data_IF_309101997345
#
_entry.id   IF_309101997345
#
_cell.length_a   1.000
_cell.length_b   1.000
_cell.length_c   1.000
_cell.angle_alpha   90.00
_cell.angle_beta   90.00
_cell.angle_gamma   90.00
#
_symmetry.space_group_name_H-M   'P 1'
#
loop_
_entity.id
_entity.type
_entity.pdbx_description
1 polymer ?
#
# COMPACT_ATOMS: atom_id res chain seq x y z
N UNK A 1 9.03 -2.98 -16.23
CA UNK A 1 9.11 -4.76 -15.71
C UNK A 1 8.57 -5.10 -16.90
N UNK A 2 9.72 -6.16 -17.27
CA UNK A 2 9.23 -7.29 -18.15
C UNK A 2 7.92 -8.14 -18.42
N UNK A 3 7.07 -8.46 -19.36
CA UNK A 3 5.96 -9.59 -19.74
C UNK A 3 6.78 -10.63 -18.76
N UNK A 4 6.15 -11.28 -17.86
CA UNK A 4 6.58 -12.54 -17.53
C UNK A 4 6.26 -13.83 -18.21
N UNK A 5 7.12 -15.03 -18.90
CA UNK A 5 7.27 -15.49 -19.68
C UNK A 5 7.62 -16.65 -19.07
N UNK A 6 6.77 -17.87 -19.27
CA UNK A 6 7.14 -19.59 -18.60
C UNK A 6 8.47 -20.09 -19.10
N UNK A 7 9.75 -19.77 -19.09
CA UNK A 7 10.64 -20.84 -19.08
C UNK A 7 10.62 -21.88 -20.23
N UNK A 8 9.74 -23.08 -19.32
CA UNK A 8 9.42 -23.95 -19.58
C UNK A 8 8.42 -24.58 -21.15
N UNK A 9 7.44 -23.95 -20.90
CA UNK A 9 6.57 -23.91 -22.12
C UNK A 9 6.38 -22.97 -23.04
N UNK A 10 7.01 -21.96 -22.68
CA UNK A 10 6.89 -20.11 -23.36
C UNK A 10 5.83 -19.59 -23.31
N UNK A 11 4.70 -19.74 -22.43
CA UNK A 11 3.54 -18.84 -21.87
C UNK A 11 4.22 -17.68 -21.75
N UNK A 12 3.43 -16.39 -22.27
CA UNK A 12 3.71 -15.14 -21.87
C UNK A 12 2.15 -14.66 -21.05
N UNK A 13 2.23 -14.32 -20.44
CA UNK A 13 0.79 -13.23 -19.80
C UNK A 13 0.55 -12.41 -21.00
N UNK A 14 -0.86 -12.69 -21.14
CA UNK A 14 -1.61 -11.61 -21.87
C UNK A 14 -1.69 -9.94 -21.62
N UNK A 15 -1.64 -9.23 -23.01
CA UNK A 15 -1.64 -8.11 -22.49
C UNK A 15 -2.60 -7.39 -21.86
N UNK A 16 -2.14 -6.69 -20.58
CA UNK A 16 -3.62 -6.36 -19.68
C UNK A 16 -4.30 -4.95 -20.48
N UNK A 17 -5.84 -5.52 -20.45
CA UNK A 17 -6.59 -4.45 -21.22
C UNK A 17 -6.91 -3.13 -20.19
N UNK A 18 -6.37 -3.77 -18.51
CA UNK A 18 -6.55 -2.28 -17.63
C UNK A 18 -5.24 -2.18 -16.75
N UNK A 19 -4.71 -1.09 -16.48
CA UNK A 19 -3.37 -1.30 -16.07
C UNK A 19 -3.55 0.62 -15.91
N UNK A 20 -2.37 0.52 -14.75
CA UNK A 20 -1.76 1.78 -13.76
C UNK A 20 -0.65 2.29 -15.06
N UNK A 21 -0.50 3.23 -15.48
CA UNK A 21 0.94 4.28 -15.90
C UNK A 21 1.16 5.12 -14.87
N UNK A 22 2.11 6.00 -15.48
CA UNK A 22 3.17 7.13 -14.93
C UNK A 22 2.22 7.56 -13.28
N UNK A 23 3.07 6.41 -12.17
CA UNK A 23 2.67 6.23 -11.09
C UNK A 23 3.87 7.49 -10.65
N UNK A 24 2.70 8.81 -9.86
CA UNK A 24 3.88 9.62 -9.06
C UNK A 24 3.47 9.59 -7.77
N UNK A 25 4.78 9.68 -6.99
CA UNK A 25 4.35 8.74 -5.66
C UNK A 25 4.65 10.52 -4.85
N UNK A 26 5.28 11.78 -5.78
CA UNK A 26 4.93 12.96 -4.81
C UNK A 26 4.11 13.49 -5.00
N UNK A 27 3.24 13.71 -5.86
CA UNK A 27 1.85 14.40 -5.78
C UNK A 27 1.07 12.97 -5.59
N UNK A 28 1.03 11.58 -5.54
CA UNK A 28 -0.11 10.82 -5.23
C UNK A 28 -0.87 10.41 -5.98
N UNK A 29 -0.57 10.36 -7.22
CA UNK A 29 -1.40 10.09 -8.55
C UNK A 29 -1.28 9.04 -9.41
N UNK A 30 -1.71 8.57 -10.42
CA UNK A 30 -1.19 7.73 -11.14
C UNK A 30 -2.71 7.71 -12.60
N UNK A 31 -2.34 7.43 -13.50
CA UNK A 31 -2.75 6.77 -14.63
C UNK A 31 -3.66 5.54 -14.79
N UNK A 32 -4.90 5.72 -14.55
CA UNK A 32 -5.99 4.32 -15.11
C UNK A 32 -5.60 4.46 -16.19
N UNK A 33 -5.50 3.28 -17.22
CA UNK A 33 -5.92 3.26 -18.29
C UNK A 33 -7.05 1.69 -18.60
N UNK A 34 -7.70 2.07 -19.68
CA UNK A 34 -8.56 0.92 -20.23
C UNK A 34 -8.63 0.73 -21.23
N UNK A 35 -9.38 -0.38 -21.86
CA UNK A 35 -9.61 -0.21 -23.28
C UNK A 35 -9.83 1.17 -24.28
N UNK A 36 -9.87 1.12 -25.36
CA UNK A 36 -10.44 1.70 -26.42
C UNK A 36 -9.75 3.33 -26.09
N UNK A 37 -8.44 3.01 -25.18
CA UNK A 37 -7.61 4.52 -25.11
C UNK A 37 -8.38 5.33 -24.13
N UNK A 38 -9.40 4.50 -23.12
CA UNK A 38 -10.03 4.96 -21.78
C UNK A 38 -8.41 5.54 -21.20
N UNK A 39 -8.25 6.72 -20.70
CA UNK A 39 -7.51 7.37 -19.18
C UNK A 39 -8.26 8.10 -18.89
N UNK A 40 -7.88 8.38 -17.45
CA UNK A 40 -8.04 8.59 -15.99
C UNK A 40 -7.10 9.17 -15.52
N UNK A 41 -6.59 10.36 -14.69
CA UNK A 41 -5.88 10.58 -13.81
C UNK A 41 -6.66 10.41 -12.16
N UNK A 42 -6.24 9.54 -11.57
CA UNK A 42 -6.73 9.24 -10.47
C UNK A 42 -5.96 9.15 -9.11
N UNK A 43 -6.03 9.74 -8.11
CA UNK A 43 -5.51 9.97 -6.41
C UNK A 43 -5.23 8.54 -5.90
N UNK A 44 -4.16 8.65 -5.26
CA UNK A 44 -3.82 7.65 -4.68
C UNK A 44 -3.20 7.75 -3.30
N UNK A 45 -3.30 7.41 -1.79
CA UNK A 45 -2.69 7.61 -1.08
C UNK A 45 -1.58 7.26 -0.55
N UNK A 46 -0.59 8.46 -0.74
CA UNK A 46 1.01 8.47 -0.61
C UNK A 46 1.23 7.28 0.80
N UNK A 47 2.41 6.48 0.27
CA UNK A 47 3.12 5.63 1.33
C UNK A 47 2.15 4.52 1.52
N UNK A 48 1.46 4.13 0.31
CA UNK A 48 0.16 2.88 0.39
C UNK A 48 0.28 2.48 -1.50
N UNK A 49 1.69 1.87 -1.89
CA UNK A 49 1.94 1.64 -3.34
C UNK A 49 0.49 0.70 -3.84
N UNK A 50 0.04 -0.42 -2.91
CA UNK A 50 -0.47 -1.27 -3.35
C UNK A 50 -1.90 -0.69 -3.58
N UNK A 51 -2.45 0.54 -3.13
CA UNK A 51 -3.85 1.38 -3.48
C UNK A 51 -4.03 1.48 -5.37
N UNK A 52 -2.22 1.73 -5.91
CA UNK A 52 -2.98 1.80 -7.08
C UNK A 52 -2.76 0.61 -7.70
N UNK A 53 -3.01 -0.17 -7.27
CA UNK A 53 -3.44 -1.87 -8.10
C UNK A 53 -4.83 -2.16 -7.29
N UNK A 54 -5.16 -1.70 -6.14
CA UNK A 54 -6.13 -2.04 -5.28
C UNK A 54 -7.45 -0.95 -6.11
N UNK A 55 -7.45 0.48 -6.61
CA UNK A 55 -8.14 0.98 -7.60
C UNK A 55 -8.06 0.75 -8.95
N UNK A 56 -7.04 0.49 -9.45
CA UNK A 56 -6.94 0.01 -10.62
C UNK A 56 -7.74 -1.26 -10.91
N UNK A 57 -7.70 -2.11 -9.75
CA UNK A 57 -8.52 -3.52 -10.66
C UNK A 57 -9.87 -3.17 -10.06
N UNK A 58 -10.63 -2.28 -9.30
CA UNK A 58 -11.60 -1.64 -8.92
C UNK A 58 -12.61 -1.04 -9.89
N UNK A 59 -11.76 0.14 -10.30
CA UNK A 59 -12.46 0.74 -10.92
C UNK A 59 -12.18 -0.14 -12.71
N UNK A 60 -11.14 -1.44 -12.87
CA UNK A 60 -11.58 -2.23 -13.97
C UNK A 60 -12.94 -3.05 -14.25
N UNK A 61 -13.35 -3.49 -12.99
CA UNK A 61 -14.70 -4.03 -12.63
C UNK A 61 -15.76 -3.15 -12.83
N UNK A 62 -15.80 -1.63 -12.25
CA UNK A 62 -16.53 -1.06 -12.53
C UNK A 62 -17.00 -0.61 -14.17
N UNK A 63 -15.92 -0.40 -15.01
CA UNK A 63 -15.77 -0.36 -16.35
C UNK A 63 -16.27 -1.47 -17.02
N UNK A 64 -16.03 -2.83 -16.72
CA UNK A 64 -16.77 -4.14 -17.22
C UNK A 64 -18.04 -4.05 -16.79
N UNK A 65 -18.58 -2.93 -15.85
CA UNK A 65 -20.08 -3.53 -15.38
C UNK A 65 -21.03 -2.03 -16.32
N UNK A 66 -19.77 -1.79 -16.74
CA UNK A 66 -20.49 -0.24 -17.58
C UNK A 66 -20.70 1.00 -16.97
N UNK A 67 -19.95 1.48 -15.49
CA UNK A 67 -20.04 2.47 -15.11
C UNK A 67 -19.33 3.34 -15.83
N UNK A 68 -19.86 4.71 -16.10
CA UNK A 68 -18.83 5.38 -16.98
C UNK A 68 -17.39 6.24 -15.63
N UNK A 69 -16.61 6.66 -16.66
CA UNK A 69 -15.35 7.25 -16.18
C UNK A 69 -15.63 8.36 -15.32
N UNK A 70 -16.33 9.45 -15.48
CA UNK A 70 -16.56 10.04 -14.19
C UNK A 70 -17.44 10.13 -13.22
N UNK A 71 -18.18 9.07 -12.94
CA UNK A 71 -18.69 8.67 -11.81
C UNK A 71 -17.75 7.67 -11.02
N UNK A 72 -16.46 6.69 -11.71
CA UNK A 72 -15.68 6.46 -11.22
C UNK A 72 -14.63 7.16 -10.36
N UNK A 73 -14.36 8.79 -11.06
CA UNK A 73 -13.27 9.41 -11.04
C UNK A 73 -13.72 10.29 -9.72
N UNK A 74 -15.26 10.52 -9.69
CA UNK A 74 -15.83 11.36 -8.51
C UNK A 74 -16.07 10.34 -7.08
N UNK A 75 -16.00 8.97 -7.22
CA UNK A 75 -15.98 8.08 -6.46
C UNK A 75 -14.93 7.96 -6.03
N UNK A 76 -13.66 7.46 -6.45
CA UNK A 76 -12.42 7.60 -5.87
C UNK A 76 -11.93 8.95 -5.17
N UNK A 77 -12.32 9.95 -5.55
CA UNK A 77 -11.84 11.19 -4.79
C UNK A 77 -12.00 11.34 -3.85
N UNK A 78 -13.67 10.92 -3.30
CA UNK A 78 -14.32 10.89 -2.10
C UNK A 78 -13.57 9.71 -1.20
N UNK A 79 -12.99 8.23 -1.67
CA UNK A 79 -12.83 7.03 -1.12
C UNK A 79 -11.54 7.50 -0.59
N UNK A 80 -10.58 8.53 -1.11
CA UNK A 80 -8.74 8.53 -1.18
C UNK A 80 -9.29 9.38 0.38
N UNK A 81 -10.11 10.21 0.94
CA UNK A 81 -10.36 10.91 2.44
C UNK A 81 -10.24 10.23 3.25
N UNK A 82 -10.70 8.49 2.98
CA UNK A 82 -11.48 7.95 4.14
C UNK A 82 -10.86 6.41 4.17
N UNK A 83 -9.56 6.16 3.78
CA UNK A 83 -8.71 4.98 3.71
C UNK A 83 -8.09 4.13 5.32
N UNK A 84 -8.89 3.50 6.20
CA UNK A 84 -8.63 3.22 7.63
C UNK A 84 -7.16 2.62 7.55
N UNK A 85 -6.41 2.15 7.05
CA UNK A 85 -5.06 1.58 6.91
C UNK A 85 -3.91 2.83 7.04
N UNK A 86 -4.07 3.56 6.73
CA UNK A 86 -2.94 4.94 6.77
C UNK A 86 -4.43 6.22 7.47
N UNK A 87 -3.31 7.05 8.65
CA UNK A 87 -4.31 7.84 9.12
C UNK A 87 -2.93 8.69 9.49
N UNK A 88 -3.31 10.10 8.90
CA UNK A 88 -2.60 11.01 9.86
C UNK A 88 -3.24 12.14 10.56
N UNK A 89 -2.93 12.19 11.58
CA UNK A 89 -3.64 12.60 12.66
C UNK A 89 -2.52 13.84 13.49
N UNK A 90 -3.29 15.01 13.89
CA UNK A 90 -2.67 15.81 14.60
C UNK A 90 -3.16 15.92 16.59
N UNK A 91 -1.97 15.61 17.70
CA UNK A 91 -2.26 15.64 18.53
C UNK A 91 -1.54 16.43 19.66
N UNK A 92 -2.15 17.10 20.15
CA UNK A 92 -1.62 18.25 20.96
C UNK A 92 -0.34 19.10 20.22
N UNK A 93 -0.50 18.99 19.07
CA UNK A 93 1.12 19.72 18.41
C UNK A 93 1.73 18.80 17.43
N UNK A 94 1.51 17.79 17.37
CA UNK A 94 2.49 16.19 17.60
C UNK A 94 1.73 15.78 16.04
N UNK A 95 2.77 15.48 15.07
CA UNK A 95 1.82 14.66 13.60
C UNK A 95 2.09 13.02 14.02
N UNK A 96 0.30 12.66 14.25
CA UNK A 96 0.80 11.02 14.31
C UNK A 96 0.29 10.15 12.85
N UNK A 97 1.36 9.22 12.11
CA UNK A 97 0.98 8.64 11.13
C UNK A 97 1.00 7.51 11.16
N UNK A 98 -0.30 6.26 11.51
CA UNK A 98 -0.57 5.56 11.50
C UNK A 98 -0.82 4.84 10.29
N UNK A 99 0.13 3.29 10.15
CA UNK A 99 -0.09 2.66 8.78
C UNK A 99 -0.29 1.54 9.52
N UNK A 100 -1.61 0.35 8.96
CA UNK A 100 -1.62 -0.60 9.40
C UNK A 100 -1.18 -1.37 8.12
N UNK A 101 -0.45 -2.25 8.32
CA UNK A 101 0.31 -3.55 7.25
C UNK A 101 -0.79 -4.93 7.72
N UNK A 102 -1.18 -5.56 6.61
CA UNK A 102 -1.82 -7.31 7.10
C UNK A 102 -0.82 -8.06 7.67
N UNK A 103 -1.06 -8.78 8.52
CA UNK A 103 -0.68 -9.98 8.81
C UNK A 103 0.13 -10.69 8.04
N UNK A 104 0.84 -11.31 8.13
CA UNK A 104 1.72 -12.78 7.11
C UNK A 104 2.03 -11.86 5.73
N UNK A 105 1.99 -10.63 5.08
CA UNK A 105 2.14 -9.68 3.97
C UNK A 105 3.46 -9.23 4.42
N UNK A 106 4.85 -9.65 4.33
CA UNK A 106 6.39 -9.19 4.36
C UNK A 106 6.30 -7.90 3.39
N UNK A 107 5.86 -7.88 2.48
CA UNK A 107 6.41 -6.98 1.37
C UNK A 107 5.01 -5.59 1.44
N UNK A 108 3.99 -6.05 1.85
CA UNK A 108 3.27 -4.75 2.68
C UNK A 108 3.91 -4.39 3.64
N UNK A 109 4.01 -5.21 5.01
CA UNK A 109 4.94 -4.29 6.05
C UNK A 109 6.69 -3.60 5.21
N UNK A 110 7.66 -4.51 4.61
CA UNK A 110 8.43 -3.37 3.94
C UNK A 110 7.83 -2.36 3.74
N UNK A 111 6.94 -2.11 2.60
CA UNK A 111 6.81 -1.22 2.05
C UNK A 111 6.21 -0.13 3.43
N UNK A 112 5.51 -0.05 3.93
CA UNK A 112 4.87 0.85 4.90
C UNK A 112 6.18 1.34 5.83
N UNK A 113 7.41 0.29 6.05
CA UNK A 113 8.22 0.90 6.81
C UNK A 113 9.23 2.09 5.42
N UNK A 114 9.13 1.98 4.32
CA UNK A 114 10.05 2.75 3.13
C UNK A 114 9.28 3.82 3.56
N UNK A 115 8.38 3.94 3.91
CA UNK A 115 7.35 5.28 3.98
C UNK A 115 8.22 6.25 4.98
N UNK A 116 9.12 5.52 6.44
CA UNK A 116 9.85 6.50 6.84
C UNK A 116 11.06 6.81 6.06
N UNK A 117 12.08 6.75 5.09
CA UNK A 117 12.48 7.20 3.97
C UNK A 117 12.12 8.68 3.10
N UNK A 118 10.81 8.43 3.31
CA UNK A 118 10.47 9.32 2.46
C UNK A 118 10.12 10.87 2.91
N UNK A 119 10.21 10.88 4.12
CA UNK A 119 10.04 12.44 5.28
C UNK A 119 11.77 12.90 5.50
N UNK A 120 12.14 13.66 5.71
CA UNK A 120 13.03 14.53 5.91
C UNK A 120 13.08 14.84 7.85
N UNK A 121 11.58 14.54 8.06
CA UNK A 121 11.98 15.32 9.53
C UNK A 121 12.14 13.89 10.71
N UNK A 122 12.48 14.54 11.74
CA UNK A 122 13.23 13.62 12.50
C UNK A 122 11.42 12.68 12.98
N UNK A 123 11.86 11.88 13.70
CA UNK A 123 10.13 11.15 14.27
C UNK A 123 11.23 9.55 15.08
N UNK A 124 10.23 9.51 15.83
CA UNK A 124 9.72 8.62 16.49
C UNK A 124 9.07 7.05 15.90
N UNK A 125 9.73 6.06 15.94
CA UNK A 125 8.34 5.06 15.45
C UNK A 125 7.91 4.14 16.60
N UNK A 126 6.96 4.19 16.49
CA UNK A 126 6.23 2.94 17.48
C UNK A 126 5.59 1.63 16.63
N UNK A 127 6.23 0.35 16.58
CA UNK A 127 6.37 -1.00 15.74
C UNK A 127 5.59 -1.61 16.37
N UNK A 128 4.23 -2.28 16.49
CA UNK A 128 3.64 -3.54 17.04
C UNK A 128 3.32 -4.30 16.16
N UNK A 129 3.79 -5.68 16.66
CA UNK A 129 3.32 -6.85 16.30
C UNK A 129 2.99 -7.89 16.90
N UNK A 130 1.54 -8.56 16.85
CA UNK A 130 1.03 -8.91 17.32
C UNK A 130 1.06 -10.95 16.71
N UNK A 131 1.10 -11.82 16.89
CA UNK A 131 0.62 -12.96 16.52
C UNK A 131 -0.67 -13.65 17.12
N UNK A 132 -1.58 -12.49 17.98
CA UNK A 132 -2.86 -12.78 18.55
C UNK A 132 -3.81 -12.55 17.26
N UNK A 133 -4.13 -13.81 16.42
CA UNK A 133 -5.40 -14.32 15.49
C UNK A 133 -6.63 -13.37 16.72
N UNK A 134 -7.79 -13.45 15.88
CA UNK A 134 -9.28 -13.35 17.01
C UNK A 134 -9.25 -15.10 17.47
N UNK A 135 -10.36 -14.67 17.81
CA UNK A 135 -10.57 -15.35 19.46
C UNK A 135 -10.66 -16.98 19.39
N UNK A 136 -10.39 -17.65 17.89
CA UNK A 136 -10.81 -18.45 17.65
C UNK A 136 -9.61 -19.69 17.18
N UNK A 137 -8.66 -18.75 16.42
CA UNK A 137 -7.79 -19.44 15.59
C UNK A 137 -6.33 -19.38 16.53
N UNK A 138 -5.85 -18.88 17.88
CA UNK A 138 -4.63 -18.81 18.83
C UNK A 138 -3.98 -17.79 18.03
N UNK A 139 -2.55 -18.70 18.15
CA UNK A 139 -1.30 -17.60 17.89
C UNK A 139 -1.37 -18.06 15.79
N UNK A 140 -0.96 -16.96 15.08
CA UNK A 140 -0.22 -16.95 13.93
C UNK A 140 0.79 -17.26 13.78
N UNK A 141 1.62 -17.68 12.67
CA UNK A 141 2.85 -18.27 12.12
C UNK A 141 3.38 -16.92 11.71
N UNK A 142 4.42 -16.03 12.60
CA UNK A 142 5.16 -14.68 12.09
C UNK A 142 6.35 -14.86 11.78
N UNK A 143 6.69 -16.33 10.69
CA UNK A 143 7.89 -15.85 10.31
C UNK A 143 7.59 -15.66 8.66
N UNK A 144 7.11 -14.72 8.60
CA UNK A 144 7.02 -13.77 7.46
C UNK A 144 8.03 -12.67 8.20
N UNK A 145 7.93 -12.17 8.97
CA UNK A 145 9.19 -11.30 9.46
C UNK A 145 10.32 -10.94 9.12
N UNK A 146 10.79 -12.18 8.73
CA UNK A 146 11.84 -12.50 8.25
C UNK A 146 12.24 -12.43 7.01
N UNK A 147 11.43 -12.38 6.54
CA UNK A 147 11.27 -11.34 4.59
C UNK A 147 10.82 -10.46 4.83
N UNK A 148 10.51 -9.69 5.75
CA UNK A 148 10.67 -8.46 6.06
C UNK A 148 11.96 -7.48 5.92
N UNK A 149 11.45 -6.43 4.94
CA UNK A 149 12.82 -5.67 4.93
C UNK A 149 12.49 -4.17 6.35
N UNK A 150 13.34 -4.48 7.17
CA UNK A 150 13.64 -3.49 8.05
C UNK A 150 14.72 -2.09 8.22
N UNK A 151 15.58 -2.50 7.26
CA UNK A 151 16.39 -1.65 6.82
C UNK A 151 16.31 0.25 7.38
N UNK A 152 14.79 0.64 6.62
CA UNK A 152 14.55 1.96 7.10
C UNK A 152 14.37 2.40 8.54
N UNK A 153 14.06 1.54 9.25
CA UNK A 153 14.08 1.53 10.50
C UNK A 153 15.40 2.62 11.19
N UNK A 154 16.82 1.89 10.06
CA UNK A 154 18.33 3.08 10.84
C UNK A 154 18.50 4.31 9.67
N UNK A 155 16.68 4.46 9.25
CA UNK A 155 17.35 6.15 8.55
C UNK A 155 17.67 7.07 9.50
N UNK A 156 18.64 8.09 9.35
CA UNK A 156 19.15 9.07 10.17
C UNK A 156 18.09 10.06 10.79
N UNK A 157 17.19 9.99 10.45
CA UNK A 157 15.72 10.64 10.89
C UNK A 157 14.32 10.19 11.77
N UNK A 158 15.21 8.57 11.92
CA UNK A 158 14.44 7.68 13.04
C UNK A 158 15.35 8.11 14.29
N UNK A 159 14.60 8.45 15.28
CA UNK A 159 15.40 8.80 16.91
C UNK A 159 15.02 8.06 17.67
N UNK A 160 14.28 6.76 17.72
CA UNK A 160 13.45 6.21 18.94
C UNK A 160 12.57 5.11 18.00
N UNK A 161 13.19 3.93 18.59
CA UNK A 161 12.05 2.87 18.13
C UNK A 161 11.29 2.37 19.11
N UNK A 162 10.17 2.54 19.58
CA UNK A 162 9.31 1.42 20.46
C UNK A 162 9.03 0.39 20.14
N UNK A 163 9.30 -0.99 20.74
CA UNK A 163 8.60 -2.02 20.03
C UNK A 163 7.90 -2.44 20.71
N UNK A 164 6.69 -3.24 20.63
CA UNK A 164 5.47 -3.54 21.33
C UNK A 164 4.61 -5.10 20.63
N UNK A 165 3.74 -5.49 21.60
CA UNK A 165 2.96 -6.74 21.05
C UNK A 165 3.49 -8.31 21.95
N UNK A 166 2.59 -8.92 21.33
CA UNK A 166 3.44 -10.22 22.32
C UNK A 166 3.98 -11.04 21.88
N UNK A 167 4.96 -10.49 20.78
CA UNK A 167 6.14 -10.54 20.07
C UNK A 167 7.38 -10.34 20.15
N UNK A 168 7.13 -9.09 21.22
CA UNK A 168 8.31 -7.96 21.48
C UNK A 168 9.51 -8.26 21.89
N UNK A 169 10.26 -9.49 22.74
CA UNK A 169 11.41 -9.84 23.40
C UNK A 169 12.15 -10.79 22.38
#
# INVERSE_FOLDING_TARGET
>A
IGVPKCLNCGFKMPESRFFASNVDFEKGTFVFNGPLGESLVLPFQKGNFFNVFNITGACAVCRLLGIDLDVIENSIEDLSSKTGRFENKKYNGVEVISMLSKNQNPISCSQSLKFLDSTDTEKDVVLLITDSNDKVHGHEDISWIYDTDFAPLNSENVKTIYVGGSRCY
#
